data_IF_653442232158
#
_entry.id   IF_653442232158
#
_cell.length_a   1.000
_cell.length_b   1.000
_cell.length_c   1.000
_cell.angle_alpha   90.00
_cell.angle_beta   90.00
_cell.angle_gamma   90.00
#
_symmetry.space_group_name_H-M   'P 1'
#
loop_
_entity.id
_entity.type
_entity.pdbx_description
1 polymer ?
#
# COMPACT_ATOMS: atom_id res chain seq x y z
N UNK A 1 -23.91 -3.91 -8.51
CA UNK A 1 -22.72 -4.60 -7.48
C UNK A 1 -21.97 -3.65 -7.22
N UNK A 2 -22.08 -3.44 -5.79
CA UNK A 2 -21.34 -2.46 -4.91
C UNK A 2 -19.53 -2.72 -5.24
N UNK A 3 -19.40 -1.83 -5.59
CA UNK A 3 -17.84 -1.96 -5.44
C UNK A 3 -17.00 -2.23 -4.19
N UNK A 4 -16.13 -2.97 -3.68
CA UNK A 4 -15.11 -2.59 -2.74
C UNK A 4 -14.82 -1.61 -2.54
N UNK A 5 -15.14 -0.80 -1.60
CA UNK A 5 -14.45 0.41 -1.27
C UNK A 5 -12.63 0.21 -0.66
N UNK A 6 -11.82 1.10 -1.78
CA UNK A 6 -10.49 1.20 -1.43
C UNK A 6 -10.10 2.03 -0.33
N UNK A 7 -9.87 1.80 0.90
CA UNK A 7 -9.47 2.93 1.74
C UNK A 7 -7.76 3.43 1.88
N UNK A 8 -7.75 4.35 1.87
CA UNK A 8 -6.06 5.04 1.61
C UNK A 8 -6.02 6.12 2.61
N UNK A 9 -4.60 6.15 3.43
CA UNK A 9 -4.39 7.23 4.59
C UNK A 9 -3.87 8.67 3.63
N UNK A 10 -3.87 9.51 3.59
CA UNK A 10 -3.99 11.12 3.20
C UNK A 10 -2.16 10.74 2.71
N UNK A 11 -1.77 10.03 3.22
CA UNK A 11 0.54 9.81 2.79
C UNK A 11 -0.01 9.02 1.99
N UNK A 12 -0.57 7.76 2.00
CA UNK A 12 -0.70 7.06 0.87
C UNK A 12 -0.86 7.22 -0.43
N UNK A 13 -1.96 8.14 0.05
CA UNK A 13 -2.82 8.59 -1.66
C UNK A 13 -1.62 9.86 -2.35
N UNK A 14 -0.67 10.41 -1.50
CA UNK A 14 0.12 11.06 -2.02
C UNK A 14 1.35 10.52 -2.60
N UNK A 15 1.48 9.28 -1.84
CA UNK A 15 2.77 8.62 -2.50
C UNK A 15 2.40 7.99 -3.69
N UNK A 16 1.37 7.51 -4.23
CA UNK A 16 0.76 7.11 -5.73
C UNK A 16 0.23 8.40 -6.46
N UNK A 17 0.21 9.62 -5.90
CA UNK A 17 0.20 10.43 -6.66
C UNK A 17 1.48 11.10 -7.42
N UNK A 18 2.24 10.96 -6.63
CA UNK A 18 3.96 11.44 -6.78
C UNK A 18 4.39 9.96 -7.82
N UNK A 19 3.97 9.31 -7.62
CA UNK A 19 4.53 7.89 -8.30
C UNK A 19 4.28 8.17 -9.66
N UNK A 20 2.99 8.54 -9.80
CA UNK A 20 2.42 8.84 -10.74
C UNK A 20 3.05 10.05 -12.16
N UNK A 21 3.10 11.05 -11.04
CA UNK A 21 3.97 12.42 -11.61
C UNK A 21 5.23 11.70 -12.07
N UNK A 22 5.63 11.45 -11.45
CA UNK A 22 7.59 10.42 -12.09
C UNK A 22 7.35 9.75 -12.65
N UNK A 23 6.45 9.02 -12.97
CA UNK A 23 6.71 7.90 -13.96
C UNK A 23 6.43 8.47 -15.26
N UNK A 24 4.80 10.10 -15.37
CA UNK A 24 4.32 10.05 -16.40
C UNK A 24 5.85 11.33 -16.60
N UNK A 25 5.97 12.36 -16.15
CA UNK A 25 6.47 13.34 -16.24
C UNK A 25 8.19 13.00 -16.39
N UNK A 26 8.90 12.40 -15.96
CA UNK A 26 10.10 12.31 -16.00
C UNK A 26 10.77 10.86 -16.21
N UNK A 27 10.21 9.79 -15.64
CA UNK A 27 10.95 8.38 -16.26
C UNK A 27 10.37 7.66 -17.23
N UNK A 28 8.91 7.99 -17.87
CA UNK A 28 8.76 7.40 -19.08
C UNK A 28 9.44 8.40 -20.26
N UNK A 29 9.62 9.74 -20.43
CA UNK A 29 10.05 10.17 -20.93
C UNK A 29 12.08 9.35 -21.33
N UNK A 30 12.17 9.40 -20.08
CA UNK A 30 13.78 9.16 -20.40
C UNK A 30 13.68 8.02 -21.60
N UNK A 31 12.84 6.43 -20.62
CA UNK A 31 13.55 5.28 -21.33
C UNK A 31 12.72 5.86 -22.83
N UNK A 32 11.47 6.51 -23.35
CA UNK A 32 11.20 6.78 -24.94
C UNK A 32 12.28 6.99 -25.33
N UNK A 33 13.39 8.40 -24.82
CA UNK A 33 14.50 8.39 -25.11
C UNK A 33 15.53 7.39 -25.67
N UNK A 34 15.79 6.95 -24.49
CA UNK A 34 17.03 5.60 -24.54
C UNK A 34 16.50 4.60 -25.41
N UNK A 35 14.83 4.28 -25.92
CA UNK A 35 14.40 3.64 -26.92
C UNK A 35 14.88 4.02 -28.30
N UNK A 36 14.92 5.47 -28.43
CA UNK A 36 14.86 5.91 -29.80
C UNK A 36 16.36 6.00 -29.97
N UNK A 37 17.14 5.89 -29.26
CA UNK A 37 18.51 6.22 -29.68
C UNK A 37 19.21 5.05 -30.08
N UNK A 38 18.48 4.04 -29.46
CA UNK A 38 19.17 2.16 -29.47
C UNK A 38 18.68 1.67 -30.82
N UNK A 39 17.24 2.27 -31.31
CA UNK A 39 16.68 1.77 -32.64
C UNK A 39 17.40 3.09 -33.58
N UNK A 40 17.89 3.94 -33.57
CA UNK A 40 19.00 4.37 -34.54
C UNK A 40 20.04 3.48 -34.66
N UNK A 41 20.38 2.61 -33.66
CA UNK A 41 22.06 2.32 -34.21
C UNK A 41 21.80 0.29 -34.44
N UNK A 42 20.64 0.87 -35.24
CA UNK A 42 20.47 -0.44 -36.15
C UNK A 42 19.30 -1.62 -35.99
N UNK A 43 19.34 -2.77 -36.17
CA UNK A 43 18.65 -3.61 -36.04
C UNK A 43 18.13 -4.06 -34.84
N UNK A 44 16.93 -3.94 -34.90
CA UNK A 44 15.78 -3.63 -33.93
C UNK A 44 15.93 -5.24 -32.63
N UNK A 45 15.99 -6.34 -33.58
CA UNK A 45 15.81 -7.76 -33.06
C UNK A 45 17.00 -8.55 -32.68
N UNK A 46 17.92 -7.70 -32.48
CA UNK A 46 19.62 -7.71 -32.23
C UNK A 46 19.84 -6.90 -31.06
N UNK A 47 19.41 -5.86 -31.10
CA UNK A 47 19.53 -4.86 -30.00
C UNK A 47 18.94 -5.06 -28.84
N UNK A 48 19.54 -5.49 -28.02
CA UNK A 48 20.10 -5.74 -26.60
C UNK A 48 18.78 -4.50 -25.78
N UNK A 49 19.76 -3.28 -26.14
CA UNK A 49 19.39 -1.97 -25.73
C UNK A 49 17.41 -1.60 -25.87
N UNK A 50 17.78 -1.84 -27.07
CA UNK A 50 16.27 -1.69 -27.73
C UNK A 50 15.54 -2.28 -26.99
N UNK A 51 15.17 -3.64 -26.84
CA UNK A 51 14.21 -4.43 -26.04
C UNK A 51 14.16 -4.52 -24.63
N UNK A 52 15.54 -4.13 -24.22
CA UNK A 52 15.48 -3.71 -22.67
C UNK A 52 14.35 -2.46 -22.77
N UNK A 53 14.82 -1.43 -23.26
CA UNK A 53 13.86 -0.26 -22.94
C UNK A 53 12.03 -0.82 -23.72
N UNK A 54 11.75 -1.07 -24.51
CA UNK A 54 10.44 -1.25 -24.85
C UNK A 54 10.28 -2.49 -23.76
N UNK A 55 10.81 -3.37 -22.89
CA UNK A 55 10.05 -3.92 -22.11
C UNK A 55 9.90 -2.84 -20.57
N UNK A 56 10.57 -2.25 -20.56
CA UNK A 56 10.52 -1.04 -19.24
C UNK A 56 9.30 -0.39 -19.77
N UNK A 57 9.07 0.21 -21.32
CA UNK A 57 8.12 1.10 -21.11
C UNK A 57 6.90 0.46 -20.97
N UNK A 58 6.71 -1.10 -21.42
CA UNK A 58 5.51 -1.66 -20.67
C UNK A 58 5.26 -1.84 -19.57
N UNK A 59 6.38 -2.35 -18.90
CA UNK A 59 5.90 -1.77 -17.44
C UNK A 59 5.95 -0.80 -16.83
N UNK A 60 6.28 0.68 -17.25
CA UNK A 60 5.86 1.62 -17.15
C UNK A 60 4.54 1.78 -16.99
N UNK A 61 4.02 1.95 -18.36
CA UNK A 61 2.49 1.89 -19.15
C UNK A 61 1.87 1.05 -18.09
N UNK A 62 1.86 -0.18 -17.91
CA UNK A 62 0.68 -0.61 -17.06
C UNK A 62 1.15 -0.13 -16.09
N UNK A 63 2.29 0.00 -15.12
CA UNK A 63 2.00 0.63 -13.77
C UNK A 63 1.19 1.98 -14.20
N UNK A 64 1.59 2.82 -14.80
CA UNK A 64 0.75 4.31 -15.04
C UNK A 64 -0.89 3.87 -15.20
N UNK A 65 -0.74 2.72 -15.85
CA UNK A 65 -2.70 2.28 -16.29
C UNK A 65 -3.18 2.31 -14.74
N UNK A 66 -2.53 1.28 -13.58
CA UNK A 66 -2.81 0.56 -12.38
C UNK A 66 -3.23 2.35 -11.55
N UNK A 67 -2.13 2.52 -11.62
CA UNK A 67 -1.98 3.72 -10.24
C UNK A 67 -3.43 4.80 -11.20
N UNK A 68 -3.60 5.31 -12.29
CA UNK A 68 -4.48 5.85 -12.66
C UNK A 68 -5.53 5.32 -12.16
N UNK A 69 -6.37 4.20 -12.47
CA UNK A 69 -7.40 3.54 -12.05
C UNK A 69 -7.25 3.25 -10.56
N UNK A 70 -6.15 3.32 -9.69
CA UNK A 70 -6.53 3.12 -8.44
C UNK A 70 -6.85 4.18 -8.13
N UNK A 71 -6.35 5.72 -8.23
CA UNK A 71 -6.99 7.02 -7.61
C UNK A 71 -7.56 6.96 -7.98
N UNK A 72 -8.58 7.00 -9.09
CA UNK A 72 -10.08 7.08 -9.24
C UNK A 72 -10.79 6.07 -8.53
N UNK A 73 -10.51 5.13 -7.68
CA UNK A 73 -11.51 4.64 -6.89
C UNK A 73 -11.00 4.33 -5.47
N UNK A 74 -9.94 5.01 -5.45
CA UNK A 74 -9.70 5.12 -3.48
C UNK A 74 -10.23 6.20 -3.24
N UNK A 75 -10.81 6.13 -1.73
CA UNK A 75 -11.28 6.71 -0.72
C UNK A 75 -9.93 7.16 0.37
N UNK A 76 -9.79 8.17 0.76
CA UNK A 76 -8.75 8.66 1.10
C UNK A 76 -9.44 8.73 2.99
N UNK A 77 -8.96 8.56 3.46
CA UNK A 77 -9.48 8.41 5.31
C UNK A 77 -8.42 9.78 5.63
N UNK A 78 -9.39 10.94 5.93
CA UNK A 78 -8.01 11.81 6.53
C UNK A 78 -9.04 12.74 7.72
N UNK A 79 -9.79 12.27 8.11
CA UNK A 79 -10.20 12.60 9.24
C UNK A 79 -9.83 11.51 10.80
N UNK A 80 -9.51 12.39 11.56
CA UNK A 80 -9.06 11.50 12.46
C UNK A 80 -10.29 11.20 13.43
N UNK A 81 -11.12 9.88 13.81
CA UNK A 81 -12.46 10.03 14.68
C UNK A 81 -12.59 10.48 15.94
N UNK A 82 -13.88 11.05 16.34
CA UNK A 82 -13.98 12.33 17.66
C UNK A 82 -13.55 10.73 18.84
N UNK A 83 -13.88 9.25 18.49
CA UNK A 83 -13.95 8.84 19.38
C UNK A 83 -12.50 7.90 19.48
N UNK A 84 -11.18 8.51 20.13
CA UNK A 84 -10.24 7.65 19.62
C UNK A 84 -9.91 6.66 20.64
N UNK A 85 -10.82 6.01 21.75
CA UNK A 85 -10.54 4.80 22.40
C UNK A 85 -10.75 3.42 21.77
N UNK A 86 -11.18 3.76 20.68
CA UNK A 86 -11.70 2.67 19.53
C UNK A 86 -10.61 2.95 18.11
N UNK A 87 -10.24 1.46 17.88
CA UNK A 87 -8.84 1.13 16.70
C UNK A 87 -9.75 1.36 15.49
N UNK A 88 -9.15 2.31 15.05
CA UNK A 88 -9.73 3.14 13.38
C UNK A 88 -8.79 3.06 12.65
N UNK A 89 -8.65 2.79 11.09
CA UNK A 89 -7.94 3.15 9.58
C UNK A 89 -7.40 3.85 9.89
N UNK A 90 -5.75 3.66 9.69
CA UNK A 90 -4.79 4.71 10.04
C UNK A 90 -4.27 4.28 11.28
N UNK A 91 -4.57 3.69 12.07
CA UNK A 91 -4.05 4.08 13.80
C UNK A 91 -2.73 3.17 13.91
N UNK A 92 -2.00 3.84 14.70
CA UNK A 92 -1.32 2.70 15.23
C UNK A 92 -1.38 2.28 16.60
N UNK A 93 -1.18 0.66 16.72
CA UNK A 93 -1.62 0.20 17.92
C UNK A 93 -1.04 -0.72 18.15
N UNK A 94 -0.23 -0.83 19.46
CA UNK A 94 0.65 -1.85 20.04
C UNK A 94 -0.15 -3.03 20.79
N UNK A 95 0.09 -4.26 20.42
CA UNK A 95 -0.58 -5.78 20.97
C UNK A 95 0.75 -6.38 21.73
N UNK A 96 0.22 -6.61 23.03
CA UNK A 96 0.67 -7.16 23.72
C UNK A 96 0.41 -9.11 23.93
N UNK A 97 1.44 -9.57 24.00
CA UNK A 97 1.39 -10.73 24.34
C UNK A 97 1.27 -11.37 25.93
N UNK A 98 0.82 -12.75 26.09
CA UNK A 98 0.57 -13.37 27.27
C UNK A 98 2.08 -13.66 27.60
N UNK A 99 2.85 -13.30 26.98
CA UNK A 99 4.67 -13.30 27.12
C UNK A 99 5.10 -12.07 27.48
N UNK A 100 4.33 -11.18 27.50
CA UNK A 100 4.57 -9.58 27.67
C UNK A 100 5.87 -8.88 26.32
N UNK A 101 5.40 -9.29 25.34
CA UNK A 101 6.17 -9.57 23.71
C UNK A 101 5.06 -8.31 23.57
N UNK A 102 5.56 -7.02 22.88
CA UNK A 102 4.90 -6.46 22.00
C UNK A 102 4.93 -6.00 20.79
N UNK A 103 3.81 -6.07 19.96
CA UNK A 103 4.17 -5.92 18.59
C UNK A 103 3.83 -4.23 18.22
N UNK A 104 3.99 -3.73 17.81
CA UNK A 104 3.59 -2.28 17.59
C UNK A 104 3.22 -2.47 15.81
N UNK A 105 2.02 -2.03 15.70
CA UNK A 105 1.43 -2.28 14.08
C UNK A 105 0.92 -0.91 13.98
N UNK A 106 0.38 -0.60 12.45
CA UNK A 106 -0.20 0.68 12.14
C UNK A 106 -0.99 -0.45 10.66
N UNK A 107 -2.55 0.14 11.02
CA UNK A 107 -3.98 -0.79 10.02
C UNK A 107 -3.63 0.37 8.71
N UNK A 108 -3.52 0.27 7.41
CA UNK A 108 -3.22 0.31 6.64
C UNK A 108 -4.21 0.69 5.10
N UNK A 109 -4.11 1.08 4.30
CA UNK A 109 -4.70 0.09 2.72
C UNK A 109 -3.95 -0.75 2.10
N UNK A 110 -4.24 -1.57 1.19
CA UNK A 110 -3.58 -1.76 0.61
C UNK A 110 -2.26 -1.78 -0.32
N UNK A 111 -2.44 -0.57 -0.61
CA UNK A 111 -1.42 0.10 -1.35
C UNK A 111 0.17 0.35 -0.63
N UNK A 112 -0.24 1.06 0.51
CA UNK A 112 0.18 0.82 1.76
C UNK A 112 1.45 -0.03 2.90
N UNK A 113 1.14 -1.41 2.53
CA UNK A 113 1.68 -1.89 3.44
C UNK A 113 3.33 -2.36 3.10
N UNK A 114 3.61 -2.45 4.14
CA UNK A 114 5.43 -1.95 4.59
C UNK A 114 5.72 -2.77 5.41
N UNK A 115 6.27 -4.19 5.65
CA UNK A 115 6.69 -5.27 6.40
C UNK A 115 7.65 -4.42 7.04
N UNK A 116 8.34 -3.95 6.86
CA UNK A 116 9.84 -3.41 7.25
C UNK A 116 8.98 -2.48 8.52
N UNK A 117 7.88 -1.59 8.78
CA UNK A 117 7.54 -0.98 9.30
C UNK A 117 6.25 -1.17 10.34
N UNK A 118 5.86 -2.53 9.74
CA UNK A 118 4.82 -3.25 10.29
C UNK A 118 3.05 -2.65 10.21
N UNK A 119 3.10 -2.17 8.92
CA UNK A 119 2.25 -1.74 8.56
C UNK A 119 1.65 -2.48 7.33
N UNK A 120 0.38 -3.14 8.34
CA UNK A 120 -0.73 -3.93 7.94
C UNK A 120 -1.95 -3.93 7.05
N UNK A 121 -2.21 -4.53 6.11
CA UNK A 121 -3.40 -3.78 5.53
C UNK A 121 -4.71 -4.26 6.24
N UNK A 122 -5.69 -2.87 6.35
CA UNK A 122 -6.91 -3.19 6.71
C UNK A 122 -7.82 -5.02 6.90
N UNK A 123 -7.46 -5.58 5.63
CA UNK A 123 -8.28 -6.78 5.41
C UNK A 123 -7.23 -7.91 5.37
N UNK A 124 -6.42 -7.76 6.61
CA UNK A 124 -5.84 -8.73 6.85
C UNK A 124 -6.76 -9.31 8.05
N UNK A 125 -6.53 -10.61 8.37
CA UNK A 125 -7.38 -11.31 9.69
C UNK A 125 -6.88 -10.10 11.16
N UNK A 126 -5.90 -10.22 11.08
CA UNK A 126 -5.51 -9.48 12.57
C UNK A 126 -5.83 -7.84 12.37
N UNK A 127 -6.09 -7.09 11.36
CA UNK A 127 -6.32 -5.86 11.14
C UNK A 127 -7.70 -5.79 11.69
N UNK A 128 -9.28 -6.95 10.69
CA UNK A 128 -10.41 -7.25 11.03
C UNK A 128 -10.37 -7.18 12.33
N UNK A 129 -9.78 -8.31 12.94
CA UNK A 129 -10.11 -8.73 14.48
C UNK A 129 -10.05 -7.57 15.69
N UNK A 130 -9.59 -6.49 15.10
CA UNK A 130 -8.90 -5.61 16.14
C UNK A 130 -10.06 -4.39 15.64
N UNK A 131 -10.03 -3.86 14.26
CA UNK A 131 -11.05 -2.79 14.23
C UNK A 131 -11.85 -2.45 14.56
N UNK A 132 -12.19 -1.13 15.76
CA UNK A 132 -13.33 -0.77 16.34
C UNK A 132 -13.52 -1.39 17.71
N UNK A 133 -12.55 -2.11 17.76
CA UNK A 133 -12.44 -2.65 19.61
C UNK A 133 -12.13 -1.65 20.32
N UNK A 134 -12.00 -1.58 21.84
CA UNK A 134 -11.78 -0.61 22.44
C UNK A 134 -10.82 -0.72 22.74
N UNK A 135 -9.55 0.39 22.98
CA UNK A 135 -8.37 -0.04 23.89
C UNK A 135 -8.00 -0.39 25.06
N UNK A 136 -7.48 -0.83 25.39
CA UNK A 136 -6.99 -1.66 26.41
C UNK A 136 -7.49 -2.82 27.11
N UNK A 137 -8.63 -3.37 25.66
CA UNK A 137 -9.32 -4.31 26.01
C UNK A 137 -8.26 -5.91 25.27
N UNK A 138 -8.73 -7.09 26.67
CA UNK A 138 -8.20 -8.03 26.15
C UNK A 138 -8.76 -9.05 25.17
N UNK A 139 -8.13 -9.71 24.21
CA UNK A 139 -8.84 -10.30 23.11
C UNK A 139 -8.76 -11.91 23.33
N UNK A 140 -9.47 -11.96 24.47
CA UNK A 140 -8.76 -13.91 24.48
C UNK A 140 -10.02 -14.45 24.43
N UNK A 141 -11.17 -14.26 23.94
CA UNK A 141 -12.15 -14.48 22.99
C UNK A 141 -11.89 -14.69 21.77
N UNK A 142 -11.32 -14.32 20.87
CA UNK A 142 -10.54 -14.35 19.52
C UNK A 142 -9.29 -15.40 19.16
N UNK A 143 -9.96 -16.99 19.65
CA UNK A 143 -9.03 -17.77 19.26
C UNK A 143 -8.63 -18.29 17.79
N UNK A 144 -9.78 -17.22 16.71
CA UNK A 144 -8.71 -17.03 15.40
C UNK A 144 -7.68 -16.58 15.59
N UNK A 145 -7.15 -15.65 16.23
CA UNK A 145 -5.98 -14.97 16.71
C UNK A 145 -4.94 -16.09 16.48
N UNK A 146 -4.27 -16.27 16.11
CA UNK A 146 -3.08 -17.58 16.17
C UNK A 146 -1.78 -17.45 17.44
N UNK A 147 -2.26 -15.98 17.73
CA UNK A 147 -1.44 -15.66 19.50
C UNK A 147 -2.37 -14.91 20.36
N UNK A 148 -2.19 -15.16 21.50
CA UNK A 148 -2.69 -14.98 22.65
C UNK A 148 -2.57 -13.13 22.98
N UNK A 149 -2.35 -12.57 21.71
CA UNK A 149 -2.44 -11.03 21.92
C UNK A 149 -3.33 -10.41 22.26
N UNK A 150 -2.81 -9.33 23.31
CA UNK A 150 -4.08 -8.51 23.68
C UNK A 150 -3.73 -7.30 23.22
N UNK A 151 -4.73 -6.86 23.67
CA UNK A 151 -5.10 -5.02 22.44
C UNK A 151 -4.31 -4.32 23.81
N UNK A 152 -3.78 -3.14 23.64
CA UNK A 152 -3.31 -2.26 24.64
C UNK A 152 -2.69 -0.85 23.93
N UNK A 153 -3.18 0.21 24.44
CA UNK A 153 -2.40 1.34 23.24
C UNK A 153 -2.29 2.41 24.45
#
# INVERSE_FOLDING_TARGET
MDAKKIYITPRGARTLREELAYLWQDKRPKVTEQVRAAAALGDRSENAEYQYGKRQLREIDRRIRYLQKRLDNITVVDRTPSDQTRIFFGAFVTLETEDAESLSIRIVGEDEIDIGRSWISMNTPLARAILGKSVGRSEEHTSELQSPDHLVC
#
